data_IF_438950941851
#
_entry.id   IF_438950941851
#
_cell.length_a   1.000
_cell.length_b   1.000
_cell.length_c   1.000
_cell.angle_alpha   90.00
_cell.angle_beta   90.00
_cell.angle_gamma   90.00
#
_symmetry.space_group_name_H-M   'P 1'
#
loop_
_entity.id
_entity.type
_entity.pdbx_description
1 polymer ?
#
# COMPACT_ATOMS: atom_id res chain seq x y z
N UNK A 1 5.94 9.71 -13.81
CA UNK A 1 5.30 8.70 -13.34
C UNK A 1 4.56 9.80 -12.22
N UNK A 2 2.99 9.01 -12.41
CA UNK A 2 1.65 10.12 -11.71
C UNK A 2 1.27 9.11 -10.59
N UNK A 3 1.39 8.95 -9.56
CA UNK A 3 0.69 8.52 -8.30
C UNK A 3 -0.74 8.49 -8.49
N UNK A 4 -1.06 9.55 -9.17
CA UNK A 4 -2.60 10.07 -8.89
C UNK A 4 -3.16 10.27 -10.01
N UNK A 5 -2.62 10.00 -10.72
CA UNK A 5 -3.22 9.44 -11.96
C UNK A 5 -4.96 8.74 -11.94
N UNK A 6 -5.91 9.83 -12.14
CA UNK A 6 -6.79 9.15 -12.10
C UNK A 6 -7.79 7.59 -12.81
N UNK A 7 -6.38 7.36 -14.16
CA UNK A 7 -7.23 6.12 -14.88
C UNK A 7 -6.60 4.73 -14.06
N UNK A 8 -5.32 4.96 -12.54
CA UNK A 8 -5.07 4.28 -11.75
C UNK A 8 -5.86 4.09 -10.51
N UNK A 9 -7.00 5.08 -10.47
CA UNK A 9 -7.21 5.15 -9.29
C UNK A 9 -8.77 4.45 -9.31
N UNK A 10 -9.45 3.72 -8.51
CA UNK A 10 -11.15 3.38 -8.04
C UNK A 10 -11.78 4.10 -6.65
N UNK A 11 -12.87 4.67 -6.67
CA UNK A 11 -13.88 4.64 -5.05
C UNK A 11 -14.03 6.13 -5.63
N UNK A 12 -14.13 6.99 -4.70
CA UNK A 12 -13.69 6.47 -3.02
C UNK A 12 -15.32 5.15 -2.76
N UNK A 13 -14.09 4.54 -1.78
CA UNK A 13 -14.66 3.43 -0.90
C UNK A 13 -15.01 4.02 0.35
N UNK A 14 -16.34 3.95 0.77
CA UNK A 14 -16.03 4.53 2.21
C UNK A 14 -16.85 3.20 3.43
N UNK A 15 -16.77 1.85 2.35
CA UNK A 15 -17.33 0.81 3.47
C UNK A 15 -16.63 0.22 4.29
N UNK A 16 -16.94 -0.17 5.91
CA UNK A 16 -16.98 -0.47 6.95
C UNK A 16 -15.37 -1.28 6.69
N UNK A 17 -15.53 -2.92 5.80
CA UNK A 17 -14.37 -3.26 5.58
C UNK A 17 -14.68 -3.98 3.88
N UNK A 18 -13.42 -4.03 3.40
CA UNK A 18 -12.83 -4.58 2.27
C UNK A 18 -12.04 -4.86 1.81
N UNK A 19 -11.34 -5.86 0.97
CA UNK A 19 -10.43 -6.23 0.68
C UNK A 19 -9.33 -5.69 -0.47
N UNK A 20 -8.42 -6.08 -0.44
CA UNK A 20 -7.51 -5.91 -1.80
C UNK A 20 -6.74 -7.02 -2.18
N UNK A 21 -6.82 -7.57 -3.34
CA UNK A 21 -6.52 -8.48 -4.10
C UNK A 21 -5.56 -8.55 -5.00
N UNK A 22 -4.40 -9.56 -5.12
CA UNK A 22 -4.07 -9.58 -6.52
C UNK A 22 -3.53 -10.90 -7.22
N UNK A 23 -4.48 -11.59 -8.43
CA UNK A 23 -4.15 -12.52 -8.78
C UNK A 23 -2.70 -13.08 -9.20
N UNK A 24 -1.70 -12.33 -9.12
CA UNK A 24 -0.58 -13.13 -9.49
C UNK A 24 -0.28 -13.42 -11.16
N UNK A 25 -1.34 -12.63 -11.70
CA UNK A 25 -1.03 -13.12 -12.95
C UNK A 25 -1.20 -12.20 -13.87
N UNK A 26 0.18 -11.05 -13.58
CA UNK A 26 0.44 -9.56 -14.36
C UNK A 26 -0.70 -8.43 -14.62
N UNK A 27 -2.25 -8.36 -13.68
CA UNK A 27 -3.41 -8.03 -13.73
C UNK A 27 -3.01 -6.74 -12.18
N UNK A 28 -3.34 -5.45 -12.53
CA UNK A 28 -3.04 -4.48 -11.63
C UNK A 28 -3.96 -5.31 -9.80
N UNK A 29 -3.31 -4.79 -8.92
CA UNK A 29 -4.25 -4.84 -7.88
C UNK A 29 -5.67 -4.53 -7.46
N UNK A 30 -6.42 -4.56 -7.11
CA UNK A 30 -7.76 -4.32 -7.10
C UNK A 30 -8.94 -4.66 -5.44
N UNK A 31 -10.22 -2.96 -5.23
CA UNK A 31 -10.48 -3.80 -4.53
C UNK A 31 -11.39 -4.82 -4.78
N UNK A 32 -12.19 -5.75 -3.32
CA UNK A 32 -13.25 -6.93 -3.68
C UNK A 32 -13.87 -6.68 -1.75
N UNK A 33 -15.69 -6.48 -2.42
CA UNK A 33 -16.28 -6.25 -1.14
C UNK A 33 -16.93 -7.73 -1.34
N UNK A 34 -16.59 -8.58 -1.97
CA UNK A 34 -17.38 -10.22 -1.92
C UNK A 34 -16.59 -11.40 -1.66
N UNK A 35 -15.63 -11.73 -1.44
CA UNK A 35 -14.55 -12.58 -2.09
C UNK A 35 -13.80 -13.14 -0.98
N UNK A 36 -14.12 -12.45 0.57
CA UNK A 36 -12.86 -12.68 1.57
C UNK A 36 -11.67 -13.49 1.27
N UNK A 37 -11.88 -14.89 0.67
CA UNK A 37 -11.02 -16.08 0.85
C UNK A 37 -9.82 -15.21 -0.34
N UNK A 38 -10.04 -14.01 -1.28
CA UNK A 38 -9.10 -13.46 -1.84
C UNK A 38 -8.28 -12.54 -1.43
N UNK A 39 -8.63 -12.08 -0.50
CA UNK A 39 -8.14 -10.74 0.64
C UNK A 39 -6.28 -10.96 0.67
N UNK A 40 -5.87 -10.89 -0.04
CA UNK A 40 -4.84 -10.64 0.63
C UNK A 40 -4.04 -9.10 1.48
N UNK A 41 -5.00 -8.24 1.85
CA UNK A 41 -4.96 -7.38 2.52
C UNK A 41 -6.51 -6.93 3.24
N UNK A 42 -6.91 -6.52 4.54
CA UNK A 42 -8.41 -6.13 4.84
C UNK A 42 -7.99 -4.76 4.73
N UNK A 43 -8.86 -3.97 4.50
CA UNK A 43 -9.05 -2.51 4.67
C UNK A 43 -10.07 -2.30 5.78
N UNK A 44 -9.92 -1.96 7.33
CA UNK A 44 -10.57 -1.78 8.52
C UNK A 44 -10.90 -0.31 8.47
N UNK A 45 -11.86 0.14 7.78
CA UNK A 45 -12.55 1.54 7.70
C UNK A 45 -13.16 1.93 8.65
N UNK A 46 -13.48 1.83 9.88
CA UNK A 46 -14.54 1.84 11.06
C UNK A 46 -15.08 3.26 11.23
N UNK A 47 -14.23 4.14 10.48
CA UNK A 47 -14.67 5.63 10.60
C UNK A 47 -15.28 6.20 8.74
N UNK A 48 -15.43 4.87 8.59
CA UNK A 48 -16.07 5.06 7.11
C UNK A 48 -15.47 6.37 6.26
N UNK A 49 -13.99 6.70 6.15
CA UNK A 49 -13.89 8.01 5.38
C UNK A 49 -13.73 7.18 3.90
N UNK A 50 -13.33 7.96 2.88
CA UNK A 50 -13.27 8.50 1.69
C UNK A 50 -12.32 7.67 1.27
N UNK A 51 -12.13 6.45 1.27
CA UNK A 51 -10.51 5.82 0.55
C UNK A 51 -10.78 5.43 -1.11
N UNK A 52 -9.92 6.36 -1.47
CA UNK A 52 -9.13 5.92 -3.09
C UNK A 52 -8.29 4.70 -3.04
N UNK A 53 -8.46 4.06 -3.45
CA UNK A 53 -7.20 2.98 -4.21
C UNK A 53 -7.42 3.59 -5.32
N UNK A 54 -5.48 3.22 -5.57
CA UNK A 54 -4.71 3.50 -6.51
C UNK A 54 -3.75 2.45 -6.76
N UNK A 55 -4.16 1.79 -8.18
CA UNK A 55 -3.10 0.24 -9.03
C UNK A 55 -1.65 1.40 -8.47
N UNK A 56 -0.47 0.63 -8.12
CA UNK A 56 0.73 1.01 -8.36
C UNK A 56 1.17 0.22 -9.39
N UNK A 57 1.34 -0.98 -9.29
CA UNK A 57 2.00 -1.89 -9.94
C UNK A 57 1.17 -2.50 -11.16
N UNK A 58 1.70 -2.46 -12.55
CA UNK A 58 1.13 -2.66 -13.83
C UNK A 58 0.07 -1.43 -14.18
N UNK A 59 0.10 -0.35 -13.54
CA UNK A 59 -0.65 0.49 -13.77
C UNK A 59 -0.46 1.97 -13.59
N UNK A 60 0.12 2.93 -12.47
CA UNK A 60 1.17 3.81 -12.55
C UNK A 60 2.47 3.79 -13.22
N UNK A 61 3.17 2.69 -12.69
CA UNK A 61 4.37 1.64 -13.13
C UNK A 61 3.78 0.28 -14.11
N UNK A 62 5.13 0.63 -15.79
CA UNK A 62 4.39 -0.27 -16.23
C UNK A 62 5.74 -1.65 -16.08
N UNK A 63 5.77 -2.56 -16.74
CA UNK A 63 6.83 -3.55 -16.48
C UNK A 63 8.69 -2.81 -17.13
N UNK A 64 8.10 -2.53 -17.88
CA UNK A 64 9.35 -1.33 -18.92
C UNK A 64 9.74 0.27 -17.61
N UNK A 65 8.99 0.09 -17.00
CA UNK A 65 9.40 1.56 -15.69
C UNK A 65 10.30 0.88 -14.50
N UNK A 66 11.44 1.99 -15.04
CA UNK A 66 12.37 1.50 -13.41
C UNK A 66 12.54 -0.25 -13.51
N UNK A 67 13.17 -1.23 -14.57
CA UNK A 67 13.17 -2.44 -14.34
C UNK A 67 14.26 -3.12 -12.93
N UNK A 68 14.89 -2.25 -13.01
CA UNK A 68 15.49 -2.54 -11.75
C UNK A 68 15.54 -2.38 -10.50
N UNK A 69 14.27 -1.62 -10.24
CA UNK A 69 13.75 -1.05 -8.58
C UNK A 69 12.09 -1.91 -8.98
N UNK A 70 12.00 -2.39 -7.11
CA UNK A 70 10.89 -2.97 -6.95
C UNK A 70 9.71 -1.93 -6.75
N UNK A 71 8.41 -1.95 -6.80
CA UNK A 71 7.46 -0.82 -6.45
C UNK A 71 6.82 -2.04 -5.70
N UNK A 72 5.56 -1.16 -4.72
CA UNK A 72 4.76 -1.96 -3.93
C UNK A 72 3.52 -2.05 -5.58
N UNK A 73 2.14 -2.98 -4.47
CA UNK A 73 1.22 -3.43 -5.76
C UNK A 73 0.24 -2.01 -5.81
N UNK A 74 0.00 -1.31 -4.07
CA UNK A 74 -0.90 -0.11 -4.02
C UNK A 74 -1.29 0.80 -3.52
N UNK A 75 -1.59 1.65 -3.43
CA UNK A 75 -1.73 2.98 -2.39
C UNK A 75 -3.16 2.77 -2.27
N UNK A 76 -3.42 3.29 -0.80
CA UNK A 76 -4.82 4.19 -0.19
C UNK A 76 -4.54 5.40 -0.11
N UNK A 77 -5.60 6.31 -0.34
CA UNK A 77 -5.26 7.61 0.36
C UNK A 77 -6.92 8.36 0.91
N UNK A 78 -6.68 9.09 1.98
CA UNK A 78 -7.90 9.74 2.29
C UNK A 78 -7.47 11.03 2.15
N UNK A 79 -7.95 12.33 2.26
CA UNK A 79 -7.85 13.90 2.47
C UNK A 79 -6.80 13.75 3.24
N UNK A 80 -6.14 13.39 4.12
CA UNK A 80 -5.26 13.11 5.20
C UNK A 80 -4.19 12.13 5.38
N UNK A 81 -4.62 10.74 4.77
CA UNK A 81 -3.74 9.92 4.99
C UNK A 81 -3.45 9.67 3.23
N UNK A 82 -2.17 8.72 3.42
CA UNK A 82 -1.51 7.92 2.36
C UNK A 82 -1.00 6.50 2.80
N UNK A 83 -1.45 5.64 2.60
CA UNK A 83 -1.05 4.34 2.86
C UNK A 83 -0.60 3.39 1.73
N UNK A 84 1.13 3.40 1.59
CA UNK A 84 1.34 2.07 0.89
C UNK A 84 1.10 0.76 0.94
N UNK A 85 0.58 -0.41 0.06
CA UNK A 85 0.16 -1.70 -0.05
C UNK A 85 1.19 -2.37 -0.79
N UNK A 86 1.85 -3.17 -0.06
CA UNK A 86 2.62 -4.83 -0.47
C UNK A 86 1.87 -6.03 -0.04
N UNK A 87 1.21 -6.59 -0.93
CA UNK A 87 0.43 -7.60 -0.96
C UNK A 87 1.55 -8.94 -1.47
N UNK A 88 1.81 -10.41 -0.46
CA UNK A 88 1.98 -11.38 -0.45
C UNK A 88 1.14 -12.20 -0.06
N UNK A 89 1.91 -13.55 -0.87
CA UNK A 89 0.23 -14.69 -0.63
C UNK A 89 1.64 -15.81 -0.45
N UNK A 90 2.50 -15.67 0.26
CA UNK A 90 3.69 -16.61 0.85
C UNK A 90 4.05 -16.92 2.14
N UNK A 91 4.77 -18.37 2.11
CA UNK A 91 5.16 -18.75 3.72
C UNK A 91 6.57 -18.66 4.06
N UNK A 92 7.72 -17.93 3.36
CA UNK A 92 8.75 -17.56 4.08
C UNK A 92 9.34 -16.55 2.83
N UNK A 93 10.65 -16.31 3.27
CA UNK A 93 11.13 -15.14 2.62
C UNK A 93 10.58 -14.11 2.14
N UNK A 94 9.46 -13.43 2.26
CA UNK A 94 8.89 -12.42 1.13
C UNK A 94 9.02 -11.09 1.98
N UNK A 95 9.60 -11.23 3.32
CA UNK A 95 9.56 -9.81 3.99
C UNK A 95 10.59 -8.69 3.84
N UNK A 96 11.94 -9.03 3.54
CA UNK A 96 13.13 -8.31 2.70
C UNK A 96 12.74 -7.84 1.62
N UNK A 97 11.97 -8.68 0.47
CA UNK A 97 11.51 -8.03 -0.54
C UNK A 97 10.18 -7.01 -0.65
N UNK A 98 9.06 -7.29 0.24
CA UNK A 98 8.26 -6.52 0.60
C UNK A 98 8.74 -5.06 0.87
N UNK A 99 9.48 -5.13 1.55
CA UNK A 99 10.24 -3.98 2.51
C UNK A 99 10.63 -2.71 1.07
N UNK A 100 11.58 -3.93 0.47
CA UNK A 100 12.48 -2.94 -0.55
C UNK A 100 11.89 -2.33 -1.63
N UNK A 101 10.44 -2.89 -2.03
CA UNK A 101 9.48 -2.56 -3.27
C UNK A 101 8.54 -1.03 -2.67
N UNK A 102 8.50 -1.44 -1.05
CA UNK A 102 7.55 -0.05 0.09
C UNK A 102 8.57 1.31 -0.29
N UNK A 103 10.03 0.98 0.20
CA UNK A 103 10.99 1.75 0.14
C UNK A 103 11.44 2.65 -1.47
N UNK A 104 11.15 1.37 -2.02
CA UNK A 104 11.27 2.05 -3.77
C UNK A 104 10.41 2.90 -3.90
N UNK A 105 9.28 2.60 -3.82
CA UNK A 105 8.02 3.29 -3.71
C UNK A 105 7.93 4.87 -3.32
N UNK A 106 8.48 4.88 -2.28
CA UNK A 106 8.02 6.23 -1.21
C UNK A 106 9.43 7.04 -2.15
N UNK A 107 10.63 6.07 -2.51
CA UNK A 107 11.63 7.52 -3.22
C UNK A 107 11.17 7.81 -4.39
N UNK A 108 10.41 6.91 -5.51
CA UNK A 108 9.53 7.59 -6.19
C UNK A 108 8.60 8.50 -6.48
N UNK A 109 7.60 8.64 -4.95
CA UNK A 109 6.43 9.73 -4.50
C UNK A 109 7.88 10.93 -4.11
N UNK A 110 8.56 10.39 -3.26
CA UNK A 110 9.37 11.67 -3.01
C UNK A 110 9.66 12.40 -4.37
N UNK A 111 10.32 12.24 -5.39
CA UNK A 111 11.00 12.12 -6.44
C UNK A 111 9.79 13.09 -7.41
N UNK A 112 8.61 12.15 -7.73
CA UNK A 112 7.70 12.88 -8.27
C UNK A 112 6.59 13.63 -8.11
N UNK A 113 6.11 13.86 -6.78
CA UNK A 113 5.13 14.28 -5.90
C UNK A 113 5.26 14.56 -4.51
N UNK A 114 6.60 15.49 -4.57
CA UNK A 114 6.86 15.87 -3.02
C UNK A 114 5.82 17.06 -2.77
N UNK A 115 5.36 17.92 -3.05
CA UNK A 115 4.14 18.81 -2.58
C UNK A 115 2.89 17.99 -2.28
N UNK A 116 2.27 16.83 -3.34
CA UNK A 116 1.04 16.18 -2.11
C UNK A 116 1.85 15.06 -1.65
N UNK A 117 2.88 14.84 -0.87
CA UNK A 117 3.78 14.31 0.06
C UNK A 117 3.26 15.24 1.54
N UNK A 118 3.51 16.28 1.16
CA UNK A 118 3.39 17.59 2.14
C UNK A 118 2.05 17.19 2.43
N UNK A 119 0.65 17.21 1.72
CA UNK A 119 -0.90 17.31 1.95
C UNK A 119 -1.16 16.41 3.22
N UNK A 120 -0.45 15.09 3.13
CA UNK A 120 -0.91 13.89 4.04
C UNK A 120 -0.10 13.92 5.34
N UNK A 121 -1.03 14.21 6.48
CA UNK A 121 -0.46 14.18 7.79
C UNK A 121 0.08 12.83 8.14
N UNK A 122 -0.49 11.82 8.06
CA UNK A 122 -0.20 10.20 7.97
C UNK A 122 0.32 9.55 7.08
N UNK A 123 1.45 8.91 7.13
CA UNK A 123 2.36 8.39 6.38
C UNK A 123 2.46 6.32 6.70
N UNK A 124 2.10 6.04 5.73
CA UNK A 124 2.23 4.34 6.48
C UNK A 124 2.62 3.65 5.09
N UNK A 125 3.03 3.01 5.54
CA UNK A 125 3.73 1.50 4.65
C UNK A 125 3.47 0.15 5.26
N UNK A 126 2.58 -0.84 4.74
CA UNK A 126 2.74 -2.04 4.83
C UNK A 126 2.73 -3.08 4.47
N UNK A 127 3.27 -4.03 4.66
CA UNK A 127 3.79 -5.74 4.25
C UNK A 127 2.86 -6.24 4.13
N UNK A 128 1.68 -6.51 3.71
CA UNK A 128 0.36 -7.57 3.84
C UNK A 128 0.79 -9.11 3.38
N UNK A 129 0.32 -9.86 4.27
CA UNK A 129 0.47 -11.40 3.91
C UNK A 129 -1.03 -11.87 4.43
N UNK A 130 -1.52 -12.86 3.30
CA UNK A 130 -2.69 -13.53 3.62
C UNK A 130 -2.32 -14.54 4.54
N UNK A 131 -0.73 -15.33 4.30
CA UNK A 131 -0.57 -16.79 4.72
C UNK A 131 0.01 -16.39 6.80
N UNK A 132 0.53 -14.97 6.66
CA UNK A 132 0.80 -14.32 8.08
C UNK A 132 0.17 -12.99 8.50
N UNK A 133 -0.90 -12.79 8.50
CA UNK A 133 -2.21 -11.99 8.69
C UNK A 133 -1.79 -11.31 10.20
N UNK A 134 -0.99 -11.90 11.32
CA UNK A 134 -0.76 -11.08 12.50
C UNK A 134 0.46 -10.40 12.26
N UNK A 135 0.28 -9.45 13.45
CA UNK A 135 1.28 -8.47 13.06
C UNK A 135 2.71 -9.24 13.62
N UNK A 136 3.30 -8.66 12.78
CA UNK A 136 5.14 -9.63 12.89
C UNK A 136 5.88 -7.78 13.34
N UNK A 137 7.15 -8.17 14.51
CA UNK A 137 7.94 -6.93 14.86
C UNK A 137 8.77 -6.39 14.07
N UNK A 138 8.46 -5.15 13.48
CA UNK A 138 9.72 -4.57 12.31
C UNK A 138 10.98 -4.35 12.91
N UNK A 139 11.93 -4.48 12.30
CA UNK A 139 13.51 -4.17 12.88
C UNK A 139 13.71 -3.29 13.14
N UNK A 140 14.02 -2.12 14.14
CA UNK A 140 14.56 -0.68 14.64
C UNK A 140 15.43 0.14 12.88
N UNK A 141 16.11 -0.68 12.62
CA UNK A 141 16.64 -0.70 11.04
C UNK A 141 16.21 0.20 10.44
N UNK A 142 15.03 -1.06 10.21
CA UNK A 142 13.96 -1.02 8.92
C UNK A 142 13.17 0.17 9.37
N UNK A 143 12.50 0.30 10.38
CA UNK A 143 11.78 1.47 10.64
C UNK A 143 12.21 2.88 10.41
N UNK A 144 13.76 2.95 10.56
CA UNK A 144 14.38 4.04 10.72
C UNK A 144 14.31 4.36 8.89
N UNK A 145 14.70 3.22 7.84
CA UNK A 145 14.60 3.51 6.80
C UNK A 145 13.34 4.24 6.22
N UNK A 146 12.21 4.32 6.54
CA UNK A 146 11.11 4.54 6.79
C UNK A 146 11.22 5.83 6.90
N UNK A 147 11.10 6.42 8.29
CA UNK A 147 11.10 7.07 9.20
C UNK A 147 11.87 8.34 8.28
N UNK A 148 13.14 8.38 7.92
CA UNK A 148 13.37 9.38 6.80
C UNK A 148 12.67 10.10 6.15
N UNK A 149 11.82 9.45 5.26
CA UNK A 149 10.52 9.74 4.78
C UNK A 149 9.53 10.18 5.25
N UNK A 150 9.54 10.40 6.44
CA UNK A 150 7.60 10.72 7.12
C UNK A 150 7.08 9.08 7.41
N UNK A 151 7.15 7.97 6.65
CA UNK A 151 6.23 6.55 6.89
C UNK A 151 7.13 5.69 8.07
N UNK A 152 5.30 5.38 8.94
CA UNK A 152 5.60 4.50 9.60
C UNK A 152 5.59 3.14 8.25
N UNK A 153 6.30 2.00 8.67
CA UNK A 153 6.08 0.94 8.50
C UNK A 153 5.53 -0.41 9.59
N UNK A 154 4.30 -1.03 8.95
CA UNK A 154 3.75 -2.08 9.66
C UNK A 154 3.77 -3.68 9.06
N UNK A 155 4.51 -4.46 9.47
CA UNK A 155 3.86 -5.94 8.88
C UNK A 155 3.18 -6.38 9.66
N UNK A 156 1.75 -6.75 8.55
CA UNK A 156 0.28 -7.42 8.97
C UNK A 156 -0.96 -7.54 7.91
N UNK A 157 -1.44 -8.06 7.95
CA UNK A 157 -2.51 -8.12 6.65
C UNK A 157 -3.82 -7.34 6.72
N UNK A 158 -4.00 -6.63 8.06
CA UNK A 158 -4.93 -5.83 8.50
C UNK A 158 -4.49 -4.24 8.59
N UNK A 159 -4.88 -3.73 7.70
CA UNK A 159 -4.81 -1.76 7.51
C UNK A 159 -5.86 -1.64 8.17
N UNK A 160 -5.76 -0.46 9.19
CA UNK A 160 -6.51 -0.05 10.07
C UNK A 160 -6.50 1.50 9.77
N UNK A 161 -7.59 2.50 8.95
CA UNK A 161 -7.92 3.52 8.79
C UNK A 161 -8.59 4.24 9.45
N UNK A 162 -7.81 5.04 10.11
CA UNK A 162 -8.32 6.01 11.28
C UNK A 162 -7.90 7.26 10.81
N UNK A 163 -9.26 8.30 11.62
CA UNK A 163 -8.82 9.96 11.06
C UNK A 163 -7.10 10.46 12.39
N UNK A 164 -6.84 10.92 11.18
CA UNK A 164 -5.17 11.47 11.97
C UNK A 164 -6.22 12.59 13.04
N UNK A 165 -5.54 12.34 14.51
CA UNK A 165 -6.14 12.94 15.50
C UNK A 165 -4.88 13.92 15.52
#
# INVERSE_FOLDING_TARGET
MNFFNPQCQSGPYNQLRFGVCDDQNSTPAYVDFNTQARWIATIDNPSQQDVTFTAIDKCVLQDNDEPDRGRCDAMLTTNELLYLVELKDQRAHWKPHAVMQLLSTIQFLYQYHPTELNSFRVKKAFACNKRRPAFAVVQQEVKRRFWVYGFYVDIQANVLVLPAV
#
